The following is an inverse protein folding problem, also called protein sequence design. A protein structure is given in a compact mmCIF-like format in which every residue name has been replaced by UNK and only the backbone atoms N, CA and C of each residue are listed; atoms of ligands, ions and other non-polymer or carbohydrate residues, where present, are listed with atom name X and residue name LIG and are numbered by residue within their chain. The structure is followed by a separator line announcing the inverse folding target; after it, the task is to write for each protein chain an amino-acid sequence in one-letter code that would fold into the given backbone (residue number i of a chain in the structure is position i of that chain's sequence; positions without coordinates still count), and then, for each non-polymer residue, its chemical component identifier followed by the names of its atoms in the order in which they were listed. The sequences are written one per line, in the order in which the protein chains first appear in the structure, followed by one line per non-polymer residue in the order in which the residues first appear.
data_IF_524940231200
#
_entry.id   IF_524940231200
#
_cell.length_a   1.000
_cell.length_b   1.000
_cell.length_c   1.000
_cell.angle_alpha   90.00
_cell.angle_beta   90.00
_cell.angle_gamma   90.00
#
_symmetry.space_group_name_H-M   'P 1'
#
loop_
_entity.id
_entity.type
_entity.pdbx_description
1 polymer ?
#
# COMPACT_ATOMS: atom_id res chain seq x y z
N UNK A 1 -18.32 -6.36 2.10
CA UNK A 1 -18.48 -7.08 0.97
C UNK A 1 -19.57 -6.87 -0.28
N UNK A 2 -20.97 -7.08 0.17
CA UNK A 2 -22.04 -7.31 -0.48
C UNK A 2 -21.95 -5.81 -1.40
N UNK A 3 -21.65 -4.93 -1.23
CA UNK A 3 -21.65 -3.60 -1.97
C UNK A 3 -20.92 -3.68 -3.37
N UNK A 4 -19.79 -3.67 -2.87
CA UNK A 4 -18.46 -4.22 -3.40
C UNK A 4 -19.06 -5.58 -4.96
N UNK A 5 -19.50 -6.61 -4.34
CA UNK A 5 -20.15 -7.52 -5.09
C UNK A 5 -21.06 -7.02 -6.14
N UNK A 6 -21.75 -6.50 -5.79
CA UNK A 6 -22.45 -6.21 -6.83
C UNK A 6 -22.04 -5.01 -7.99
N UNK A 7 -21.42 -4.11 -7.78
CA UNK A 7 -20.49 -3.34 -8.67
C UNK A 7 -20.07 -3.80 -9.56
N UNK A 8 -19.33 -5.15 -9.08
CA UNK A 8 -18.17 -6.02 -9.93
C UNK A 8 -19.39 -6.50 -11.09
N UNK A 9 -20.26 -6.98 -10.64
CA UNK A 9 -21.68 -7.06 -11.53
C UNK A 9 -22.23 -6.73 -11.99
N UNK A 10 -22.77 -5.63 -12.17
CA UNK A 10 -23.09 -4.02 -12.77
C UNK A 10 -21.73 -3.33 -13.80
N UNK A 11 -20.77 -3.94 -12.92
CA UNK A 11 -19.26 -3.48 -14.39
C UNK A 11 -18.50 -5.02 -14.77
N UNK A 12 -18.98 -6.02 -15.26
CA UNK A 12 -18.80 -7.11 -15.71
C UNK A 12 -17.66 -7.71 -15.42
N UNK A 13 -17.66 -7.23 -14.22
CA UNK A 13 -16.41 -8.34 -13.33
C UNK A 13 -16.71 -9.27 -12.26
N UNK A 14 -15.72 -10.24 -11.66
CA UNK A 14 -16.07 -10.89 -10.96
C UNK A 14 -15.36 -10.35 -9.41
N UNK A 15 -16.06 -10.52 -8.54
CA UNK A 15 -15.10 -9.94 -6.92
C UNK A 15 -14.02 -10.95 -6.49
N UNK A 16 -13.66 -11.81 -6.98
CA UNK A 16 -11.95 -12.26 -7.48
C UNK A 16 -11.08 -11.74 -7.77
N UNK A 17 -11.25 -10.56 -9.08
CA UNK A 17 -10.82 -9.66 -9.80
C UNK A 17 -10.16 -8.57 -8.97
N UNK A 18 -10.74 -8.62 -7.67
CA UNK A 18 -11.00 -6.96 -7.25
C UNK A 18 -10.44 -7.15 -5.42
N UNK A 19 -8.97 -7.01 -5.65
CA UNK A 19 -8.56 -6.75 -3.98
C UNK A 19 -9.45 -5.45 -3.52
N UNK A 20 -9.74 -5.55 -1.91
CA UNK A 20 -10.05 -4.30 -1.46
C UNK A 20 -9.20 -4.33 -0.13
N UNK A 21 -8.73 -3.09 -0.29
CA UNK A 21 -7.97 -2.93 0.61
C UNK A 21 -8.35 -1.67 1.62
N UNK A 22 -8.72 -2.00 3.18
CA UNK A 22 -9.16 -0.99 3.93
C UNK A 22 -8.25 -0.31 4.71
N UNK A 23 -8.44 1.24 4.01
CA UNK A 23 -7.46 2.48 4.42
C UNK A 23 -7.74 2.59 5.96
N UNK A 24 -6.76 2.03 6.66
CA UNK A 24 -6.70 1.93 8.41
C UNK A 24 -5.85 3.50 8.72
N UNK A 25 -5.62 4.54 8.36
CA UNK A 25 -4.99 5.81 8.90
C UNK A 25 -6.15 6.49 10.25
N UNK A 26 -5.78 6.85 10.88
CA UNK A 26 -6.70 6.80 12.48
C UNK A 26 -7.42 5.99 12.40
N UNK A 27 -7.39 4.82 12.48
CA UNK A 27 -8.66 3.50 12.70
C UNK A 27 -8.12 3.32 13.68
N UNK A 28 -8.47 3.04 15.16
CA UNK A 28 -8.61 2.21 16.40
C UNK A 28 -8.02 0.64 15.80
N UNK A 29 -7.29 -0.28 16.99
CA UNK A 29 -7.16 -1.45 16.65
C UNK A 29 -8.68 -2.34 16.27
N UNK A 30 -9.47 -1.88 17.33
CA UNK A 30 -10.79 -2.83 17.41
C UNK A 30 -11.23 -2.74 16.13
N UNK A 31 -11.44 -1.71 15.21
CA UNK A 31 -12.08 -1.53 14.36
C UNK A 31 -11.39 -1.82 12.93
N UNK A 32 -9.83 -2.82 13.20
CA UNK A 32 -9.44 -2.96 12.00
C UNK A 32 -9.31 -4.43 12.49
N UNK A 33 -9.35 -4.81 13.33
CA UNK A 33 -10.09 -6.12 13.82
C UNK A 33 -11.38 -6.68 13.37
N UNK A 34 -12.09 -6.02 14.00
CA UNK A 34 -13.32 -6.21 13.15
C UNK A 34 -14.14 -6.22 11.81
N UNK A 35 -12.96 -5.18 10.70
CA UNK A 35 -13.14 -5.32 9.62
C UNK A 35 -12.33 -6.96 9.32
N UNK A 36 -11.34 -7.63 9.65
CA UNK A 36 -10.69 -8.52 9.28
C UNK A 36 -11.51 -9.64 9.88
N UNK A 37 -12.44 -9.60 10.36
CA UNK A 37 -13.29 -10.36 11.06
C UNK A 37 -14.79 -10.43 9.97
N UNK A 38 -14.78 -9.48 9.24
CA UNK A 38 -15.63 -8.83 8.45
C UNK A 38 -14.99 -9.48 6.66
N UNK A 39 -14.21 -10.28 7.45
CA UNK A 39 -12.69 -10.82 5.95
C UNK A 39 -12.02 -9.99 5.16
N UNK A 40 -12.12 -8.73 5.75
CA UNK A 40 -10.68 -7.49 5.19
C UNK A 40 -9.47 -8.09 5.42
N UNK A 41 -8.28 -8.92 4.60
CA UNK A 41 -6.91 -9.40 4.99
C UNK A 41 -6.19 -8.48 4.59
N UNK A 42 -6.49 -7.24 3.65
CA UNK A 42 -5.33 -6.22 3.31
C UNK A 42 -5.70 -4.96 4.18
N UNK A 43 -4.79 -4.20 4.43
CA UNK A 43 -4.68 -2.77 5.12
C UNK A 43 -3.64 -1.86 4.30
N UNK A 44 -4.14 -0.55 4.50
CA UNK A 44 -3.19 0.40 3.84
C UNK A 44 -3.06 1.58 5.20
N UNK A 45 -1.97 2.04 5.13
CA UNK A 45 -1.05 3.46 6.21
C UNK A 45 -0.62 3.65 5.53
N UNK A 46 -1.01 5.38 6.29
CA UNK A 46 0.09 6.43 5.36
C UNK A 46 0.89 6.88 6.14
N UNK A 47 0.83 6.55 7.45
CA UNK A 47 1.92 7.08 8.41
C UNK A 47 2.83 5.71 9.02
N UNK A 48 4.01 5.90 8.53
CA UNK A 48 4.69 5.09 9.63
C UNK A 48 4.32 4.83 11.07
N UNK A 49 4.82 5.82 11.68
CA UNK A 49 4.38 5.78 13.18
C UNK A 49 3.23 5.48 13.65
N UNK A 50 1.91 5.40 12.96
CA UNK A 50 0.62 4.94 13.42
C UNK A 50 0.86 2.89 12.85
N UNK A 51 1.30 2.77 11.64
CA UNK A 51 1.57 1.61 11.23
C UNK A 51 2.00 0.56 12.27
N UNK A 52 3.38 1.04 12.43
CA UNK A 52 4.48 0.21 13.41
C UNK A 52 3.44 -0.70 14.60
N UNK A 53 3.14 -0.13 15.69
CA UNK A 53 2.26 -0.66 16.56
C UNK A 53 0.91 -1.10 16.09
N UNK A 54 0.51 -0.63 15.64
CA UNK A 54 -0.72 -1.91 14.22
C UNK A 54 -0.39 -2.92 14.34
N UNK A 55 1.14 -2.96 12.76
CA UNK A 55 1.74 -4.03 12.49
C UNK A 55 1.91 -4.83 13.91
N UNK A 56 2.66 -4.61 14.88
CA UNK A 56 3.14 -5.59 15.54
C UNK A 56 2.43 -6.00 16.67
N UNK A 57 1.02 -5.22 16.59
CA UNK A 57 -0.11 -6.39 17.86
C UNK A 57 -0.98 -6.91 17.12
N UNK A 58 -1.22 -6.48 15.86
CA UNK A 58 -2.20 -7.98 15.04
C UNK A 58 -1.78 -8.87 14.31
N UNK A 59 -2.51 -9.79 13.76
CA UNK A 59 -2.04 -11.17 13.58
C UNK A 59 -1.19 -11.09 12.69
N UNK A 60 -0.31 -11.80 12.30
CA UNK A 60 0.78 -11.64 11.11
C UNK A 60 -0.08 -12.39 9.93
N UNK A 61 -0.88 -12.70 9.89
CA UNK A 61 -2.06 -13.15 8.45
C UNK A 61 -2.39 -11.66 7.78
N UNK A 62 -2.13 -10.44 8.21
CA UNK A 62 -2.44 -9.93 7.63
C UNK A 62 -1.44 -9.22 6.61
N UNK A 63 -2.28 -8.49 5.41
CA UNK A 63 -1.21 -7.81 4.42
C UNK A 63 -1.55 -6.60 4.68
N UNK A 64 -0.30 -5.76 4.63
CA UNK A 64 0.00 -4.30 4.68
C UNK A 64 0.91 -4.04 3.96
N UNK A 65 -0.47 -2.83 3.21
CA UNK A 65 -0.15 -1.32 2.14
C UNK A 65 0.45 -0.10 2.87
N UNK A 66 2.22 0.46 2.57
CA UNK A 66 2.35 1.99 2.73
C UNK A 66 1.39 2.82 1.36
N UNK A 67 0.39 3.10 1.66
CA UNK A 67 0.12 4.18 0.70
C UNK A 67 0.22 5.44 1.20
N UNK A 68 0.71 6.10 2.08
CA UNK A 68 1.24 7.87 2.46
C UNK A 68 2.30 7.92 1.52
N UNK A 69 2.93 8.98 1.46
CA UNK A 69 4.05 9.59 0.88
C UNK A 69 5.26 9.24 1.71
N UNK A 70 6.35 8.95 0.86
CA UNK A 70 7.47 7.99 1.46
C UNK A 70 8.69 8.93 1.38
N UNK A 71 9.32 9.15 3.04
CA UNK A 71 10.28 10.38 3.26
C UNK A 71 11.28 9.14 2.84
N UNK A 72 12.49 9.39 2.58
CA UNK A 72 13.80 7.99 2.46
C UNK A 72 14.40 7.70 3.67
N UNK A 73 14.44 8.80 4.68
CA UNK A 73 15.12 8.15 5.80
C UNK A 73 14.04 7.10 5.87
N UNK A 74 12.63 6.97 5.96
CA UNK A 74 11.80 5.55 6.57
C UNK A 74 11.83 5.01 5.80
N UNK A 75 12.37 4.24 4.89
CA UNK A 75 12.41 3.77 3.64
C UNK A 75 13.00 2.21 4.20
N UNK A 76 13.97 2.17 4.92
CA UNK A 76 14.42 1.24 5.89
C UNK A 76 13.57 0.47 7.02
N UNK A 77 12.46 1.39 7.19
CA UNK A 77 11.41 0.78 8.33
C UNK A 77 10.36 0.21 7.43
N UNK A 78 9.99 1.39 6.39
CA UNK A 78 9.04 0.61 5.34
C UNK A 78 9.44 -0.60 4.59
N UNK A 79 10.43 -1.01 4.23
CA UNK A 79 10.44 -1.96 3.25
C UNK A 79 10.90 -3.30 4.43
N UNK A 80 11.01 -3.02 6.10
CA UNK A 80 10.76 -4.33 6.97
C UNK A 80 9.78 -4.73 7.33
N UNK A 81 8.36 -3.81 7.11
CA UNK A 81 7.18 -3.94 7.55
C UNK A 81 5.98 -4.35 6.80
N UNK A 82 5.98 -3.82 5.69
CA UNK A 82 5.34 -4.48 4.73
C UNK A 82 5.46 -5.11 3.62
N UNK A 83 3.91 -5.22 3.21
CA UNK A 83 4.18 -6.32 1.77
C UNK A 83 4.27 -5.69 0.52
N UNK A 84 3.22 -4.37 0.55
CA UNK A 84 3.20 -3.61 -0.37
C UNK A 84 3.74 -1.97 -0.33
N UNK A 85 3.94 -1.31 -1.17
CA UNK A 85 4.30 0.16 -1.07
C UNK A 85 4.05 0.58 -2.68
N UNK A 86 2.56 1.24 -2.11
CA UNK A 86 1.83 1.99 -3.38
C UNK A 86 2.22 3.40 -4.00
N UNK A 87 2.85 3.98 -3.21
CA UNK A 87 3.62 5.35 -3.57
C UNK A 87 4.78 5.78 -4.40
N UNK A 88 5.46 5.34 -4.71
CA UNK A 88 6.97 5.05 -5.55
C UNK A 88 6.89 5.72 -6.55
N UNK A 89 7.31 7.02 -6.51
CA UNK A 89 7.14 7.83 -7.60
C UNK A 89 9.29 8.42 -7.87
N UNK A 90 10.36 7.99 -7.01
CA UNK A 90 11.34 8.53 -7.39
C UNK A 90 12.30 7.49 -7.18
N UNK A 91 13.00 7.48 -8.05
CA UNK A 91 14.31 6.07 -7.98
C UNK A 91 15.06 6.08 -6.71
N UNK A 92 15.29 6.72 -6.17
CA UNK A 92 16.04 7.22 -4.94
C UNK A 92 15.11 6.24 -3.35
N UNK A 93 14.09 6.40 -3.68
CA UNK A 93 13.23 5.45 -3.01
C UNK A 93 13.08 4.36 -3.45
N UNK A 94 12.60 3.67 -4.55
CA UNK A 94 12.75 2.50 -4.74
C UNK A 94 14.04 1.89 -4.50
N UNK A 95 15.51 2.41 -4.61
CA UNK A 95 16.98 1.40 -4.39
C UNK A 95 17.07 1.10 -3.12
N UNK A 96 16.55 2.41 -2.06
CA UNK A 96 16.54 2.64 -0.21
C UNK A 96 15.92 1.40 -0.31
N UNK A 97 14.25 0.96 -0.82
CA UNK A 97 13.63 -0.16 -0.20
C UNK A 97 14.13 -1.16 -0.27
N UNK A 98 14.65 -1.38 -1.61
CA UNK A 98 15.42 -2.81 -2.21
C UNK A 98 16.34 -3.16 -1.21
N UNK A 99 17.38 -2.63 -0.85
CA UNK A 99 18.90 -2.34 -0.47
C UNK A 99 18.53 -2.55 1.23
N UNK A 100 16.72 -1.88 1.79
CA UNK A 100 16.75 -2.35 3.07
C UNK A 100 15.73 -3.26 3.16
N UNK A 101 15.82 -4.01 2.10
CA UNK A 101 14.50 -5.21 2.15
C UNK A 101 15.46 -6.33 2.84
N UNK A 102 14.64 -6.78 4.06
CA UNK A 102 15.01 -8.28 4.57
C UNK A 102 14.80 -9.11 4.06
N UNK A 103 15.98 -10.00 3.57
CA UNK A 103 15.91 -11.53 2.77
C UNK A 103 14.38 -12.07 2.89
N UNK A 104 14.40 -12.72 4.51
CA UNK A 104 13.17 -13.13 5.17
C UNK A 104 11.73 -12.76 5.00
N UNK A 105 11.61 -11.54 4.65
CA UNK A 105 10.49 -11.18 3.82
C UNK A 105 9.54 -11.06 2.49
N UNK A 106 10.61 -11.88 1.68
CA UNK A 106 10.83 -12.24 0.47
C UNK A 106 10.61 -10.56 -0.26
N UNK A 107 10.36 -10.67 -2.12
CA UNK A 107 10.23 -8.74 -2.51
C UNK A 107 9.64 -8.21 -1.81
N UNK A 108 9.58 -6.81 -2.10
CA UNK A 108 8.44 -6.48 -1.78
C UNK A 108 7.91 -5.87 -2.75
N UNK A 109 6.11 -5.85 -3.01
CA UNK A 109 5.49 -5.59 -4.17
C UNK A 109 5.13 -3.76 -3.88
N UNK A 110 5.93 -3.21 -4.76
CA UNK A 110 5.33 -1.83 -5.26
C UNK A 110 4.68 -1.64 -6.48
N UNK A 111 3.57 -0.62 -5.97
CA UNK A 111 3.23 0.39 -7.52
C UNK A 111 3.94 1.35 -7.56
N UNK A 112 3.80 1.90 -8.86
CA UNK A 112 4.04 3.51 -8.95
C UNK A 112 3.50 4.21 -8.93
N UNK A 113 3.16 5.49 -8.55
CA UNK A 113 2.38 6.40 -8.36
C UNK A 113 2.41 7.80 -9.48
N UNK A 114 1.95 7.82 -10.04
CA UNK A 114 1.40 8.51 -11.81
C UNK A 114 0.73 9.94 -11.35
N UNK A 115 0.98 11.39 -11.35
CA UNK A 115 0.05 12.28 -11.36
C UNK A 115 0.02 12.30 -12.87
N UNK A 116 -1.43 11.84 -13.10
CA UNK A 116 -1.89 12.09 -14.74
C UNK A 116 -2.01 13.26 -15.29
N UNK A 117 -2.48 13.94 -14.02
CA UNK A 117 -3.38 15.50 -14.23
C UNK A 117 -2.11 16.41 -14.52
N UNK A 118 -1.19 16.40 -14.06
CA UNK A 118 0.29 16.54 -14.10
C UNK A 118 0.03 18.11 -12.86
N UNK A 119 -0.63 17.80 -11.84
CA UNK A 119 -0.97 19.23 -10.66
C UNK A 119 0.60 19.01 -10.22
N UNK A 120 0.72 20.14 -10.12
CA UNK A 120 2.00 20.72 -9.17
C UNK A 120 1.66 20.29 -7.82
N UNK A 121 0.77 20.35 -7.14
CA UNK A 121 0.43 19.79 -6.07
C UNK A 121 0.34 18.50 -5.40
N UNK A 122 0.24 17.57 -6.75
CA UNK A 122 -0.17 16.40 -6.46
C UNK A 122 1.69 15.63 -6.51
N UNK A 123 1.54 14.84 -5.77
CA UNK A 123 2.87 13.68 -6.02
C UNK A 123 2.47 12.52 -6.68
N UNK A 124 3.55 11.93 -7.23
CA UNK A 124 3.78 10.89 -8.61
C UNK A 124 4.85 11.64 -9.77
N UNK A 125 4.89 10.94 -10.44
CA UNK A 125 5.64 11.21 -11.46
C UNK A 125 4.36 11.76 -12.90
N UNK A 126 4.81 11.87 -14.04
CA UNK A 126 4.09 11.92 -15.33
C UNK A 126 4.19 10.93 -15.24
N UNK A 127 2.84 11.19 -16.90
CA UNK A 127 2.47 9.65 -17.80
C UNK A 127 3.54 9.41 -18.53
N UNK A 128 4.11 10.45 -19.06
CA UNK A 128 5.43 10.69 -19.84
C UNK A 128 6.54 9.91 -19.19
N UNK A 129 7.14 10.34 -18.16
CA UNK A 129 7.82 9.97 -17.41
C UNK A 129 8.39 8.41 -16.77
N UNK A 130 6.97 7.89 -16.74
CA UNK A 130 5.99 6.54 -16.49
C UNK A 130 7.27 5.33 -16.98
N UNK A 131 7.10 5.39 -18.63
CA UNK A 131 8.03 4.44 -19.37
C UNK A 131 9.45 3.99 -18.86
N UNK A 132 10.02 5.28 -18.92
CA UNK A 132 11.31 5.39 -18.38
C UNK A 132 11.98 4.84 -17.07
N UNK A 133 10.51 5.01 -15.95
CA UNK A 133 10.74 5.12 -15.03
C UNK A 133 10.81 3.45 -14.29
N UNK A 134 10.32 2.56 -15.39
CA UNK A 134 9.78 1.21 -14.93
C UNK A 134 11.08 0.58 -15.80
N UNK A 135 11.54 0.33 -16.72
CA UNK A 135 12.94 0.15 -17.51
C UNK A 135 14.06 0.20 -16.93
#
# INVERSE_FOLDING_TARGET
MEEVGQICTKSGRELKDILVIGASKSQELISIESARLGGISHFGENFLQEAEPKISTLSPNLSWHFIGSIQSRKAKKISSLFQWVQTVDRLKVAKKLNEHRPKKCGKLNICVQVNAECEESKSGISLEDCEEFIT
#
